data_IF_106267704853
#
_entry.id   IF_106267704853
#
_cell.length_a   1.000
_cell.length_b   1.000
_cell.length_c   1.000
_cell.angle_alpha   90.00
_cell.angle_beta   90.00
_cell.angle_gamma   90.00
#
_symmetry.space_group_name_H-M   'P 1'
#
loop_
_entity.id
_entity.type
_entity.pdbx_description
1 polymer ?
#
# COMPACT_ATOMS: atom_id res chain seq x y z
N UNK A 1 5.91 3.71 2.64
CA UNK A 1 4.30 3.88 3.20
C UNK A 1 3.31 2.60 3.38
N UNK A 2 4.27 1.21 2.41
CA UNK A 2 3.24 0.21 2.12
C UNK A 2 3.66 -1.00 3.11
N UNK A 3 3.19 -1.62 4.10
CA UNK A 3 3.32 -2.65 4.62
C UNK A 3 3.23 -3.18 6.30
N UNK A 4 2.45 -1.29 6.89
CA UNK A 4 2.13 -1.41 8.31
C UNK A 4 0.59 -2.42 8.64
N UNK A 5 -0.07 -2.69 7.89
CA UNK A 5 -1.23 -3.26 8.56
C UNK A 5 -1.28 -4.92 8.32
N UNK A 6 -0.88 -5.27 9.49
CA UNK A 6 -0.37 -6.63 9.99
C UNK A 6 -1.65 -6.76 11.13
N UNK A 7 -1.87 -7.98 10.95
CA UNK A 7 -3.43 -8.87 11.41
C UNK A 7 -2.73 -9.31 12.70
N UNK A 8 -3.31 -8.69 14.11
CA UNK A 8 -2.30 -9.61 15.15
C UNK A 8 -3.11 -11.02 15.54
N UNK A 9 -2.22 -12.14 15.04
CA UNK A 9 -2.57 -13.27 15.03
C UNK A 9 -2.95 -13.99 16.47
N UNK A 10 -3.16 -13.26 17.37
CA UNK A 10 -3.47 -13.48 18.66
C UNK A 10 -4.52 -13.50 19.03
N UNK A 11 -5.41 -12.43 18.16
CA UNK A 11 -6.82 -11.93 18.12
C UNK A 11 -7.57 -12.61 17.29
N UNK A 12 -7.00 -13.42 16.61
CA UNK A 12 -7.85 -13.79 15.47
C UNK A 12 -7.90 -15.43 16.03
N UNK A 13 -9.67 -15.73 15.50
CA UNK A 13 -9.83 -17.33 15.72
C UNK A 13 -9.35 -18.17 14.55
N UNK A 14 -9.41 -19.05 14.65
CA UNK A 14 -8.71 -20.02 13.45
C UNK A 14 -9.37 -20.08 12.18
N UNK A 15 -10.19 -20.34 11.90
CA UNK A 15 -11.55 -19.61 10.60
C UNK A 15 -10.92 -18.34 10.00
N UNK A 16 -10.70 -17.24 10.75
CA UNK A 16 -10.12 -16.12 10.13
C UNK A 16 -8.57 -16.03 10.01
N UNK A 17 -7.25 -16.96 10.59
CA UNK A 17 -6.15 -16.88 9.94
C UNK A 17 -6.19 -17.74 8.94
N UNK A 18 -7.10 -19.03 8.60
CA UNK A 18 -6.94 -19.75 7.58
C UNK A 18 -7.46 -18.77 6.04
N UNK A 19 -8.75 -18.22 6.61
CA UNK A 19 -8.92 -17.25 5.80
C UNK A 19 -8.23 -16.06 5.21
N UNK A 20 -7.65 -15.36 6.07
CA UNK A 20 -6.53 -14.57 5.84
C UNK A 20 -5.47 -14.87 4.97
N UNK A 21 -4.61 -16.64 5.41
CA UNK A 21 -3.96 -16.73 4.41
C UNK A 21 -4.10 -17.75 3.22
N UNK A 22 -5.46 -17.89 2.87
CA UNK A 22 -5.96 -18.44 1.74
C UNK A 22 -6.14 -17.17 0.92
N UNK A 23 -6.49 -16.09 1.24
CA UNK A 23 -6.36 -14.62 0.18
C UNK A 23 -4.79 -13.81 0.28
N UNK A 24 -4.27 -14.00 1.26
CA UNK A 24 -2.45 -13.96 1.39
C UNK A 24 -2.10 -15.31 0.37
N UNK A 25 -2.20 -16.42 -0.04
CA UNK A 25 -1.86 -17.17 -1.01
C UNK A 25 -2.54 -17.18 -2.43
N UNK A 26 -4.34 -16.99 -2.43
CA UNK A 26 -4.55 -16.33 -3.50
C UNK A 26 -3.51 -14.95 -4.52
N UNK A 27 -3.51 -13.70 -3.35
CA UNK A 27 -2.49 -12.72 -4.00
C UNK A 27 -1.20 -13.19 -4.87
N UNK A 28 -0.66 -14.27 -3.57
CA UNK A 28 0.48 -14.43 -4.58
C UNK A 28 0.97 -15.34 -5.71
N UNK A 29 -0.36 -16.45 -5.97
CA UNK A 29 -0.61 -16.97 -7.12
C UNK A 29 -0.99 -16.08 -8.20
N UNK A 30 -2.23 -14.58 -7.86
CA UNK A 30 -2.11 -13.92 -8.82
C UNK A 30 -1.22 -13.27 -9.13
N UNK A 31 -0.24 -12.69 -8.70
CA UNK A 31 0.72 -12.49 -9.03
C UNK A 31 1.59 -12.99 -9.84
N UNK A 32 1.84 -14.05 -9.31
CA UNK A 32 2.54 -15.07 -10.31
C UNK A 32 1.73 -15.47 -11.73
N UNK A 33 0.36 -15.67 -11.68
CA UNK A 33 0.18 -15.97 -12.90
C UNK A 33 -0.09 -14.80 -14.00
N UNK A 34 -0.87 -13.68 -13.13
CA UNK A 34 -0.74 -12.48 -14.35
C UNK A 34 0.93 -11.59 -14.59
N UNK A 35 1.39 -11.22 -13.55
CA UNK A 35 2.48 -10.73 -13.64
C UNK A 35 3.85 -11.31 -13.64
N UNK A 36 3.79 -12.57 -13.82
CA UNK A 36 4.98 -13.81 -13.70
C UNK A 36 5.89 -13.76 -12.28
N UNK A 37 6.76 -14.58 -12.18
CA UNK A 37 6.89 -15.13 -10.67
C UNK A 37 7.60 -14.40 -10.03
N UNK A 38 8.57 -13.39 -10.50
CA UNK A 38 9.52 -12.53 -9.91
C UNK A 38 8.33 -11.48 -9.08
N UNK A 39 6.97 -10.65 -9.58
CA UNK A 39 6.05 -10.25 -9.27
C UNK A 39 5.87 -11.09 -7.62
N UNK A 40 6.02 -12.15 -7.15
CA UNK A 40 5.83 -12.34 -5.99
C UNK A 40 6.42 -11.97 -4.73
N UNK A 41 7.45 -11.22 -4.86
CA UNK A 41 8.36 -10.44 -3.85
C UNK A 41 7.48 -9.38 -3.53
N UNK A 42 6.94 -8.64 -4.87
CA UNK A 42 5.92 -7.66 -4.05
C UNK A 42 5.09 -7.61 -3.02
N UNK A 43 4.29 -8.79 -3.25
CA UNK A 43 3.48 -9.34 -2.14
C UNK A 43 3.89 -8.78 -0.53
N UNK A 44 2.58 -8.09 -0.31
CA UNK A 44 2.37 -7.64 1.12
C UNK A 44 1.09 -7.77 1.57
N UNK A 45 1.16 -7.79 3.39
CA UNK A 45 -0.17 -7.64 3.73
C UNK A 45 -1.17 -6.52 3.88
N UNK A 46 -0.86 -5.59 3.53
CA UNK A 46 -2.03 -4.25 3.22
C UNK A 46 -2.70 -4.69 2.04
N UNK A 47 -2.20 -5.58 0.95
CA UNK A 47 -3.01 -5.85 -0.23
C UNK A 47 -4.10 -6.60 0.26
N UNK A 48 -3.18 -7.54 1.13
CA UNK A 48 -4.51 -9.15 1.41
C UNK A 48 -5.84 -8.65 2.41
N UNK A 49 -5.41 -7.77 2.84
CA UNK A 49 -6.76 -6.82 3.78
C UNK A 49 -7.33 -5.99 2.67
N UNK A 50 -6.71 -5.78 1.80
CA UNK A 50 -7.76 -5.17 0.73
C UNK A 50 -8.63 -6.24 -0.09
N UNK A 51 -8.00 -7.33 -0.39
CA UNK A 51 -8.80 -8.08 -0.71
C UNK A 51 -9.91 -8.82 0.33
N UNK A 52 -9.48 -8.97 1.57
CA UNK A 52 -10.34 -9.42 2.63
C UNK A 52 -12.36 -8.35 2.77
N UNK A 53 -11.53 -6.81 2.68
CA UNK A 53 -12.62 -5.72 2.44
C UNK A 53 -13.23 -6.21 1.15
N UNK A 54 -13.13 -5.82 0.08
CA UNK A 54 -13.56 -5.89 -1.40
C UNK A 54 -14.57 -7.29 -1.30
N UNK A 55 -13.85 -8.72 -1.02
CA UNK A 55 -15.24 -9.65 -0.70
C UNK A 55 -15.72 -9.52 0.22
N UNK A 56 -15.90 -9.21 1.10
CA UNK A 56 -16.77 -9.10 2.26
C UNK A 56 -17.97 -7.42 2.04
N UNK A 57 -17.49 -6.82 1.23
CA UNK A 57 -18.08 -5.99 0.49
C UNK A 57 -19.59 -6.25 -0.50
N UNK A 58 -18.68 -6.88 -1.31
CA UNK A 58 -18.95 -7.46 -2.90
C UNK A 58 -19.79 -8.41 -2.78
N UNK A 59 -19.69 -9.92 -1.79
CA UNK A 59 -19.73 -10.42 -1.47
C UNK A 59 -19.14 -11.56 -1.96
N UNK A 60 -18.40 -11.62 -2.68
CA UNK A 60 -17.71 -12.24 -3.60
C UNK A 60 -17.38 -13.63 -3.69
N UNK A 61 -17.66 -15.01 -4.64
CA UNK A 61 -18.00 -16.41 -4.25
C UNK A 61 -17.11 -16.68 -4.75
N UNK A 62 -15.45 -16.73 -3.62
CA UNK A 62 -14.19 -17.11 -4.22
C UNK A 62 -14.36 -18.73 -4.79
N UNK A 63 -13.41 -19.00 -5.62
CA UNK A 63 -13.53 -20.22 -5.86
C UNK A 63 -12.21 -20.70 -5.09
N UNK A 64 -12.24 -21.83 -3.84
CA UNK A 64 -10.84 -22.44 -2.85
C UNK A 64 -10.21 -23.47 -4.13
N UNK A 65 -9.00 -23.26 -4.36
CA UNK A 65 -7.65 -24.29 -4.75
C UNK A 65 -6.69 -24.43 -4.43
N UNK A 66 -6.27 -25.53 -4.17
CA UNK A 66 -5.41 -26.16 -3.87
C UNK A 66 -3.90 -25.66 -4.73
N UNK A 67 -2.75 -25.59 -4.02
CA UNK A 67 -1.31 -25.53 -4.55
C UNK A 67 -0.20 -26.48 -3.49
N UNK A 68 0.90 -26.57 -3.66
CA UNK A 68 1.90 -26.37 -3.56
C UNK A 68 3.19 -25.41 -3.57
N UNK A 69 3.20 -25.26 -2.64
CA UNK A 69 3.94 -23.59 -2.65
C UNK A 69 5.35 -23.89 -2.73
N UNK A 70 6.98 -23.06 -3.36
CA UNK A 70 8.00 -23.23 -3.53
C UNK A 70 8.54 -22.70 -1.26
N UNK A 71 7.43 -22.14 -1.51
CA UNK A 71 7.98 -21.64 0.51
C UNK A 71 7.68 -23.09 1.10
N UNK A 72 6.50 -23.59 1.05
CA UNK A 72 6.15 -24.43 1.75
C UNK A 72 6.28 -25.81 1.09
N UNK A 73 6.80 -26.69 0.38
CA UNK A 73 7.10 -27.77 -0.40
C UNK A 73 6.46 -28.74 0.07
N UNK A 74 6.08 -29.25 1.60
CA UNK A 74 5.70 -30.59 2.27
C UNK A 74 4.50 -30.73 2.15
N UNK A 75 3.63 -29.56 2.65
CA UNK A 75 2.11 -29.71 2.46
C UNK A 75 1.54 -28.41 1.35
N UNK A 76 0.35 -29.01 0.91
CA UNK A 76 -0.49 -28.66 -0.10
C UNK A 76 -1.01 -27.02 0.65
N UNK A 77 -1.51 -26.14 0.25
CA UNK A 77 -1.73 -25.17 0.94
C UNK A 77 -3.11 -24.80 0.42
N UNK A 78 -4.22 -24.22 0.61
CA UNK A 78 -5.62 -23.77 0.35
C UNK A 78 -5.33 -22.65 -0.33
N UNK A 79 -5.89 -21.70 -1.28
CA UNK A 79 -5.87 -20.26 -1.85
C UNK A 79 -7.17 -20.23 -2.33
N UNK A 80 -7.48 -19.19 -2.60
CA UNK A 80 -8.62 -18.68 -2.96
C UNK A 80 -8.10 -17.99 -4.46
N UNK A 81 -9.54 -17.83 -5.41
CA UNK A 81 -9.27 -17.13 -6.59
C UNK A 81 -10.53 -16.13 -6.90
N UNK A 82 -10.22 -15.16 -7.12
CA UNK A 82 -11.41 -14.21 -7.62
C UNK A 82 -11.06 -13.31 -7.91
N UNK A 83 -12.06 -12.01 -8.10
CA UNK A 83 -12.06 -10.77 -8.98
C UNK A 83 -11.21 -9.86 -8.89
N UNK A 84 -11.55 -10.10 -6.98
CA UNK A 84 -10.72 -8.87 -6.72
C UNK A 84 -9.92 -9.27 -5.80
N UNK A 85 -8.99 -10.43 -5.99
CA UNK A 85 -7.62 -10.83 -6.19
C UNK A 85 -7.09 -10.35 -7.12
N UNK A 86 -7.26 -10.64 -8.63
CA UNK A 86 -6.65 -9.94 -9.48
C UNK A 86 -7.07 -8.81 -10.13
N UNK A 87 -7.77 -8.04 -9.40
CA UNK A 87 -8.08 -6.84 -9.30
C UNK A 87 -6.55 -6.00 -8.52
N UNK A 88 -6.64 -6.43 -6.90
CA UNK A 88 -5.47 -6.25 -5.92
C UNK A 88 -4.10 -6.71 -6.45
N UNK A 89 -4.06 -7.79 -7.08
CA UNK A 89 -2.70 -7.53 -8.01
C UNK A 89 -2.01 -6.65 -9.00
N UNK A 90 -3.19 -6.21 -9.35
CA UNK A 90 -2.97 -5.50 -10.55
C UNK A 90 -2.12 -4.17 -9.82
N UNK A 91 -3.40 -4.00 -8.80
CA UNK A 91 -2.86 -2.53 -7.93
C UNK A 91 -1.65 -2.92 -6.85
N UNK A 92 -1.96 -3.88 -6.68
CA UNK A 92 0.11 -4.00 -6.02
C UNK A 92 1.43 -4.22 -6.67
N UNK A 93 0.84 -4.30 -8.22
CA UNK A 93 2.19 -4.53 -9.09
C UNK A 93 2.20 -2.80 -9.46
N UNK A 94 1.13 -2.05 -9.63
CA UNK A 94 1.25 -0.49 -9.69
C UNK A 94 1.83 0.28 -8.54
N UNK A 95 1.48 -0.25 -7.53
CA UNK A 95 2.07 0.46 -6.06
C UNK A 95 3.77 0.06 -5.93
N UNK A 96 3.93 -1.06 -5.81
CA UNK A 96 5.32 -1.40 -5.71
C UNK A 96 6.54 -1.18 -6.85
N UNK A 97 5.39 -0.94 -8.09
CA UNK A 97 6.98 -0.04 -9.18
C UNK A 97 7.09 1.36 -8.61
N UNK A 98 6.06 1.90 -7.80
CA UNK A 98 6.16 3.66 -7.79
C UNK A 98 7.11 3.33 -6.58
N UNK A 99 6.85 2.58 -5.03
CA UNK A 99 8.12 2.81 -4.48
C UNK A 99 9.02 2.32 -4.79
N UNK A 100 9.46 1.39 -5.71
CA UNK A 100 10.87 0.93 -5.71
C UNK A 100 11.34 2.01 -6.67
N UNK A 101 11.07 3.10 -7.45
CA UNK A 101 11.44 4.47 -8.10
C UNK A 101 11.74 5.11 -6.86
N UNK A 102 10.94 5.46 -5.82
CA UNK A 102 10.98 6.22 -4.47
C UNK A 102 12.90 5.53 -4.13
N UNK A 103 12.69 4.32 -3.59
CA UNK A 103 13.52 3.61 -3.55
C UNK A 103 14.69 4.36 -3.46
N UNK A 104 15.08 4.55 -5.29
CA UNK A 104 16.02 4.38 -5.97
C UNK A 104 16.22 6.32 -6.16
N UNK A 105 15.44 6.66 -5.73
CA UNK A 105 15.49 8.16 -6.30
C UNK A 105 16.28 8.98 -4.73
N UNK A 106 15.57 8.43 -3.54
CA UNK A 106 16.12 9.16 -2.54
C UNK A 106 17.31 8.21 -1.86
N UNK A 107 17.14 6.80 -1.53
CA UNK A 107 18.29 6.24 -0.92
C UNK A 107 19.48 5.30 -2.12
N UNK A 108 19.11 5.95 -3.70
CA UNK A 108 20.41 5.17 -4.68
C UNK A 108 20.19 3.30 -4.78
N UNK A 109 19.14 3.28 -4.32
CA UNK A 109 19.30 1.46 -4.05
C UNK A 109 19.05 0.84 -5.27
N UNK A 110 20.22 0.32 -5.97
CA UNK A 110 20.43 -0.29 -7.09
C UNK A 110 19.60 -1.51 -6.91
N UNK A 111 19.31 -2.27 -6.08
CA UNK A 111 18.46 -3.06 -5.86
C UNK A 111 16.94 -2.80 -6.55
N UNK A 112 16.41 -2.01 -6.14
CA UNK A 112 15.20 -1.44 -6.21
C UNK A 112 15.10 -1.03 -7.58
N UNK A 113 16.09 -0.29 -8.37
CA UNK A 113 16.41 0.14 -9.64
C UNK A 113 15.99 -0.99 -10.26
N UNK A 114 16.64 -1.97 -10.41
CA UNK A 114 17.04 -3.28 -10.88
C UNK A 114 16.09 -3.73 -11.05
N UNK A 115 15.17 -3.99 -9.57
CA UNK A 115 13.52 -5.12 -9.65
C UNK A 115 12.36 -4.16 -10.21
N UNK A 116 12.80 -2.57 -10.37
CA UNK A 116 11.94 -2.21 -11.15
C UNK A 116 11.54 -2.29 -12.23
N UNK A 117 12.71 -2.34 -13.27
CA UNK A 117 13.43 -2.64 -14.39
C UNK A 117 12.89 -4.25 -14.48
N UNK A 118 12.62 -5.35 -13.98
CA UNK A 118 12.29 -6.38 -14.02
C UNK A 118 10.40 -6.43 -14.03
N UNK A 119 9.97 -6.04 -13.37
CA UNK A 119 8.15 -5.38 -12.68
C UNK A 119 8.11 -4.38 -13.96
N UNK A 120 8.49 -3.96 -14.88
CA UNK A 120 8.00 -2.39 -15.56
C UNK A 120 7.12 -2.92 -16.90
N UNK A 121 7.80 -4.28 -16.83
CA UNK A 121 6.31 -4.86 -18.49
C UNK A 121 4.83 -4.86 -17.96
N UNK A 122 5.08 -5.41 -16.63
CA UNK A 122 3.84 -6.05 -15.68
C UNK A 122 3.32 -4.16 -15.16
N UNK A 123 3.68 -3.53 -14.79
CA UNK A 123 3.39 -1.92 -14.82
C UNK A 123 2.74 -1.54 -15.99
N UNK A 124 3.03 -1.46 -16.83
CA UNK A 124 2.79 -0.95 -17.97
C UNK A 124 1.22 -1.76 -18.69
N UNK A 125 1.70 -3.09 -18.24
CA UNK A 125 0.66 -3.83 -18.49
C UNK A 125 -0.92 -3.25 -17.68
N UNK A 126 -0.60 -2.86 -16.63
CA UNK A 126 -1.63 -2.51 -14.84
C UNK A 126 -2.21 -1.18 -15.96
N UNK A 127 -1.21 -0.47 -16.53
CA UNK A 127 -1.18 0.89 -16.69
C UNK A 127 -2.28 1.22 -17.96
N UNK A 128 -2.11 0.14 -18.96
CA UNK A 128 -2.78 0.53 -20.36
C UNK A 128 -3.97 -0.34 -19.61
N UNK A 129 -4.52 -1.06 -18.64
CA UNK A 129 -5.57 -1.78 -18.02
C UNK A 129 -6.66 -0.86 -17.12
N UNK A 130 -5.94 0.22 -16.66
CA UNK A 130 -6.71 1.08 -16.03
C UNK A 130 -5.78 2.41 -16.02
N UNK A 131 -6.29 2.89 -16.97
CA UNK A 131 -5.22 4.47 -17.58
C UNK A 131 -5.97 5.63 -16.15
N UNK A 132 -7.09 5.56 -16.00
CA UNK A 132 -7.76 6.30 -15.49
C UNK A 132 -6.98 6.95 -13.80
N UNK A 133 -7.23 5.69 -13.44
CA UNK A 133 -6.79 5.12 -11.96
C UNK A 133 -4.73 5.13 -11.71
N UNK A 134 -4.05 5.11 -12.50
CA UNK A 134 -3.06 4.68 -12.93
C UNK A 134 -2.65 6.11 -12.52
N UNK A 135 -3.53 6.86 -13.38
CA UNK A 135 -2.74 8.49 -13.35
C UNK A 135 -3.21 9.46 -12.31
N UNK A 136 -4.62 9.27 -11.77
CA UNK A 136 -4.64 9.27 -10.18
C UNK A 136 -3.88 9.18 -9.40
N UNK A 137 -3.24 7.44 -9.55
CA UNK A 137 -1.96 7.36 -8.20
C UNK A 137 -0.78 8.01 -8.61
N UNK A 138 -0.66 8.51 -9.87
CA UNK A 138 0.29 8.98 -10.18
C UNK A 138 0.35 10.89 -9.68
N UNK A 139 -0.58 11.09 -9.94
CA UNK A 139 -0.76 12.32 -9.48
C UNK A 139 -0.66 12.54 -7.97
N UNK A 140 -1.10 11.84 -7.40
CA UNK A 140 -1.21 11.59 -5.31
C UNK A 140 0.28 11.57 -5.16
N UNK A 141 1.38 10.41 -5.88
CA UNK A 141 2.30 10.10 -5.67
C UNK A 141 3.01 11.56 -5.78
N UNK A 142 2.91 12.07 -7.00
CA UNK A 142 3.91 13.72 -7.48
C UNK A 142 3.77 14.98 -6.41
N UNK A 143 2.33 14.59 -5.73
CA UNK A 143 1.50 16.06 -4.72
C UNK A 143 2.43 15.27 -3.44
N UNK A 144 2.77 14.13 -3.27
CA UNK A 144 3.54 14.28 -2.03
C UNK A 144 4.39 14.06 -2.67
N UNK A 145 5.52 13.93 -3.08
CA UNK A 145 6.64 13.55 -3.55
C UNK A 145 7.19 15.79 -3.08
N UNK A 146 6.11 16.34 -4.00
CA UNK A 146 6.40 17.87 -4.42
C UNK A 146 6.57 18.32 -2.94
N UNK A 147 5.02 17.68 -2.08
CA UNK A 147 5.22 18.41 -0.47
C UNK A 147 6.89 18.33 0.53
N UNK A 148 7.15 17.15 0.13
CA UNK A 148 8.61 16.59 0.49
C UNK A 148 9.18 17.34 0.23
N UNK A 149 9.76 17.92 -0.95
CA UNK A 149 10.90 18.18 -2.06
C UNK A 149 10.91 19.84 -1.10
N UNK A 150 9.20 20.22 -1.30
CA UNK A 150 9.49 21.58 -0.86
C UNK A 150 9.41 22.18 0.63
N UNK A 151 9.70 21.19 1.60
CA UNK A 151 9.59 21.15 2.67
C UNK A 151 8.46 21.84 3.65
N UNK A 152 7.35 21.28 3.00
CA UNK A 152 5.83 22.20 3.51
C UNK A 152 5.73 21.56 4.59
N UNK A 153 6.07 22.11 5.74
CA UNK A 153 5.42 22.19 7.28
C UNK A 153 4.08 21.63 7.71
N UNK A 154 3.22 20.66 6.44
CA UNK A 154 1.79 20.77 6.53
C UNK A 154 1.45 19.28 6.79
N UNK A 155 1.38 18.36 7.81
CA UNK A 155 1.26 17.46 7.66
C UNK A 155 -0.24 16.58 6.66
N UNK A 156 -1.01 17.72 7.42
CA UNK A 156 -2.41 17.58 6.51
C UNK A 156 -2.33 17.25 5.41
N UNK A 157 -1.85 17.84 4.62
CA UNK A 157 -1.30 18.26 2.67
C UNK A 157 -0.89 16.90 2.51
N UNK A 158 0.18 16.28 3.42
CA UNK A 158 0.73 15.42 2.59
C UNK A 158 -0.12 14.12 3.24
N UNK A 159 -0.97 13.90 4.06
CA UNK A 159 -1.77 12.95 4.49
C UNK A 159 -3.02 13.16 3.87
N UNK A 160 -3.27 14.22 3.08
CA UNK A 160 -4.74 14.13 1.91
C UNK A 160 -4.12 13.74 0.39
N UNK A 161 -2.92 14.05 0.50
CA UNK A 161 -2.54 13.40 -1.21
C UNK A 161 -2.34 11.43 -0.64
N UNK A 162 -1.73 10.89 0.41
CA UNK A 162 -1.62 9.39 1.06
C UNK A 162 -3.40 9.14 0.93
N UNK A 163 -4.28 9.97 1.89
CA UNK A 163 -5.47 9.64 1.55
C UNK A 163 -6.60 9.53 -0.01
N UNK A 164 -5.85 10.48 -1.26
CA UNK A 164 -6.81 10.51 -2.85
C UNK A 164 -5.78 9.20 -3.37
N UNK A 165 -4.30 8.90 -2.88
CA UNK A 165 -4.28 7.49 -3.16
C UNK A 165 -4.70 5.83 -2.81
N UNK A 166 -4.84 6.23 -1.58
CA UNK A 166 -5.52 5.07 -1.23
C UNK A 166 -6.99 4.81 -1.59
N UNK A 167 -7.33 6.12 -1.51
CA UNK A 167 -9.05 6.54 -2.15
C UNK A 167 -9.33 5.70 -3.35
N UNK A 168 -8.11 5.82 -4.32
CA UNK A 168 -8.25 5.21 -5.70
C UNK A 168 -7.97 3.75 -5.85
N UNK A 169 -6.88 3.59 -4.58
CA UNK A 169 -7.11 2.06 -5.43
C UNK A 169 -8.19 1.31 -4.49
N UNK A 170 -8.63 1.17 -3.24
CA UNK A 170 -9.65 1.10 -2.92
C UNK A 170 -11.21 0.69 -3.60
N UNK A 171 -11.54 1.88 -4.14
CA UNK A 171 -12.61 1.61 -4.84
C UNK A 171 -12.32 1.36 -6.40
N UNK A 172 -12.48 -0.66 -6.33
CA UNK A 172 -12.26 -1.27 -7.82
C UNK A 172 -13.29 -0.31 -8.87
N UNK A 173 -14.25 -0.03 -9.04
CA UNK A 173 -15.35 0.27 -10.28
C UNK A 173 -16.33 1.40 -9.70
N UNK A 174 -16.78 1.88 -10.61
CA UNK A 174 -17.75 3.09 -10.31
C UNK A 174 -18.82 2.35 -10.41
N UNK A 175 -19.79 2.28 -9.62
CA UNK A 175 -20.74 1.98 -8.64
C UNK A 175 -20.96 2.67 -7.28
N UNK A 176 -22.80 1.68 -6.92
CA UNK A 176 -23.20 2.01 -5.76
C UNK A 176 -21.71 1.82 -4.10
N UNK A 177 -21.21 1.47 -4.26
CA UNK A 177 -20.00 1.11 -3.53
C UNK A 177 -18.83 2.20 -3.86
N UNK A 178 -18.73 2.96 -4.63
CA UNK A 178 -17.42 3.67 -4.87
C UNK A 178 -17.46 4.86 -4.25
N UNK A 179 -18.41 5.42 -3.89
CA UNK A 179 -18.04 6.72 -2.67
C UNK A 179 -17.59 6.01 -1.48
N UNK A 180 -18.62 5.52 -0.79
CA UNK A 180 -18.11 4.84 0.50
C UNK A 180 -16.55 4.20 0.19
N UNK A 181 -16.40 3.38 -0.63
CA UNK A 181 -14.85 2.44 -0.69
C UNK A 181 -13.56 3.39 -0.83
N UNK A 182 -13.85 4.50 -1.55
CA UNK A 182 -13.22 6.03 -1.93
C UNK A 182 -13.21 6.39 -0.22
N UNK A 183 -13.98 6.98 0.39
CA UNK A 183 -13.64 7.78 1.30
C UNK A 183 -13.69 6.92 2.75
N UNK A 184 -13.85 5.48 3.05
CA UNK A 184 -13.05 4.60 3.38
C UNK A 184 -11.38 4.88 3.33
N UNK A 185 -10.98 4.48 1.78
CA UNK A 185 -9.31 4.19 1.47
C UNK A 185 -8.97 5.81 1.82
N UNK A 186 -9.63 6.91 1.63
CA UNK A 186 -9.05 8.25 1.87
C UNK A 186 -8.62 8.45 3.50
N UNK A 187 -9.26 7.95 4.30
CA UNK A 187 -9.62 7.95 5.59
C UNK A 187 -8.48 6.93 6.26
N UNK A 188 -8.59 5.88 5.42
CA UNK A 188 -6.97 5.04 5.92
C UNK A 188 -6.00 5.29 5.68
N UNK A 189 -5.90 6.16 4.15
CA UNK A 189 -4.29 6.53 3.90
C UNK A 189 -4.17 7.70 4.74
N UNK A 190 -4.94 8.18 5.15
CA UNK A 190 -4.49 9.72 5.97
C UNK A 190 -3.70 9.26 7.37
N UNK A 191 -5.15 8.39 7.99
CA UNK A 191 -4.13 7.59 9.17
C UNK A 191 -3.08 6.92 8.68
N UNK A 192 -2.64 5.98 7.92
CA UNK A 192 -1.82 5.18 7.99
C UNK A 192 -0.40 6.22 7.95
N UNK A 193 -0.57 7.35 6.84
CA UNK A 193 0.64 8.61 6.83
C UNK A 193 0.66 9.00 8.25
N UNK A 194 -0.59 9.44 8.82
CA UNK A 194 -0.05 10.11 10.10
C UNK A 194 0.80 9.48 11.13
N UNK A 195 0.20 7.84 11.30
CA UNK A 195 1.37 6.94 12.24
C UNK A 195 2.00 6.60 11.99
N UNK A 196 2.38 6.34 10.46
CA UNK A 196 4.06 6.32 10.06
C UNK A 196 4.80 7.42 10.46
N UNK A 197 4.26 8.56 10.38
CA UNK A 197 5.27 9.43 10.68
C UNK A 197 5.17 10.00 11.83
N UNK A 198 4.48 9.45 13.03
CA UNK A 198 4.93 9.61 14.24
C UNK A 198 6.10 8.22 14.95
N UNK A 199 5.66 6.73 14.14
CA UNK A 199 6.32 5.90 14.71
C UNK A 199 8.26 6.31 13.96
N UNK A 200 8.32 7.16 12.86
CA UNK A 200 9.51 7.14 12.28
C UNK A 200 10.20 8.65 12.87
N UNK A 201 9.25 9.20 13.59
CA UNK A 201 9.71 10.29 14.32
C UNK A 201 11.09 10.19 15.55
N UNK A 202 11.17 9.26 15.87
CA UNK A 202 12.35 9.08 16.66
C UNK A 202 13.50 8.77 15.90
N UNK A 203 13.51 8.30 15.12
CA UNK A 203 14.60 7.98 14.00
C UNK A 203 14.95 8.41 13.39
N UNK A 204 13.71 9.66 12.69
CA UNK A 204 14.23 10.95 11.21
C UNK A 204 14.55 12.12 12.61
N UNK A 205 14.48 12.13 13.78
CA UNK A 205 15.25 13.16 15.02
C UNK A 205 16.57 12.46 15.07
N UNK A 206 17.11 11.24 15.32
CA UNK A 206 18.62 10.95 15.33
C UNK A 206 19.23 10.80 13.99
N UNK A 207 18.43 10.21 12.73
CA UNK A 207 19.48 10.95 11.55
C UNK A 207 19.39 12.35 10.58
N UNK A 208 18.64 13.47 11.55
CA UNK A 208 18.59 14.89 11.02
C UNK A 208 17.59 14.48 9.84
N UNK A 209 16.82 13.55 9.53
CA UNK A 209 16.44 13.51 8.20
C UNK A 209 14.61 14.70 8.52
N UNK A 210 14.13 14.95 7.35
CA UNK A 210 13.01 15.58 7.45
C UNK A 210 11.82 14.96 7.81
N UNK A 211 11.59 15.66 9.06
CA UNK A 211 10.06 15.19 9.95
C UNK A 211 8.91 16.09 9.93
N UNK A 212 7.70 16.18 9.13
CA UNK A 212 6.90 17.18 9.16
C UNK A 212 6.19 17.66 10.81
N UNK A 213 6.18 16.19 11.25
CA UNK A 213 5.33 16.36 12.87
C UNK A 213 6.70 16.78 13.96
N UNK A 214 7.93 16.42 13.68
CA UNK A 214 9.01 17.46 14.51
C UNK A 214 8.89 18.71 14.31
N UNK A 215 9.30 19.22 13.24
CA UNK A 215 8.92 20.67 12.83
C UNK A 215 7.87 21.26 13.33
N UNK A 216 6.48 20.97 13.04
CA UNK A 216 5.80 20.92 13.68
C UNK A 216 5.70 21.45 15.69
N UNK A 217 6.20 20.09 16.07
CA UNK A 217 6.62 19.86 17.46
C UNK A 217 7.68 21.27 17.85
N UNK A 218 8.68 21.60 17.71
CA UNK A 218 9.87 22.77 17.26
C UNK A 218 9.31 24.16 17.29
N UNK A 219 7.83 24.37 16.29
CA UNK A 219 7.42 25.38 15.95
C UNK A 219 6.42 25.48 17.08
N UNK A 220 5.87 24.76 17.83
CA UNK A 220 5.03 25.04 18.93
C UNK A 220 5.51 24.93 19.64
N UNK A 221 7.06 24.76 20.43
CA UNK A 221 7.57 24.60 21.01
C UNK A 221 8.57 26.20 21.02
N UNK A 222 8.65 26.77 20.26
CA UNK A 222 9.23 28.34 19.71
C UNK A 222 8.25 28.99 19.76
N UNK A 223 6.58 29.14 19.52
CA UNK A 223 5.65 30.34 20.01
C UNK A 223 5.22 29.85 21.33
N UNK A 224 5.15 28.85 21.67
CA UNK A 224 4.73 28.80 23.48
C UNK A 224 6.10 29.44 24.05
N UNK A 225 7.45 29.37 23.73
CA UNK A 225 8.14 29.90 24.52
C UNK A 225 9.05 31.43 24.54
N UNK A 226 7.91 31.82 22.97
CA UNK A 226 7.61 33.45 22.62
C UNK A 226 6.30 34.35 24.20
N UNK A 227 5.74 33.45 24.04
CA UNK A 227 4.64 34.37 25.12
C UNK A 227 4.79 34.06 26.33
N UNK A 228 5.69 33.45 27.13
CA UNK A 228 6.51 33.88 28.49
C UNK A 228 8.02 35.11 28.41
N UNK A 229 8.35 35.43 27.49
CA UNK A 229 8.76 36.43 27.47
C UNK A 229 8.44 37.90 27.39
#
# INVERSE_FOLDING_TARGET
>A
MVGNIVTNPKLLEDTDKRYYRECYCGLCKSLQRKHKNISRFTLNYDMTFLIILLNEVYKEKNEKLECRCMMHPVHKHTYIKGTFIDYVADMNILLSYYNLLDDWQDDKNVFANCYAKLIKKSFKKVCKKYPKKAQNVQNALKELNDIETKNIINPDLAAQASGKLFGEIFAPYEDEYEEKLRDFGDALGKFIYILDACIDLEKDIKHKRFDRLKELVESQIAKNNSKYV
#
